data_IF_608669116655
#
_entry.id   IF_608669116655
#
_cell.length_a   1.000
_cell.length_b   1.000
_cell.length_c   1.000
_cell.angle_alpha   90.00
_cell.angle_beta   90.00
_cell.angle_gamma   90.00
#
_symmetry.space_group_name_H-M   'P 1'
#
loop_
_entity.id
_entity.type
_entity.pdbx_description
1 polymer ?
#
# COMPACT_ATOMS: atom_id res chain seq x y z
N UNK A 1 37.47 -27.55 4.18
CA UNK A 1 36.68 -26.90 4.52
C UNK A 1 35.87 -26.38 3.13
N UNK A 2 34.55 -26.59 2.88
CA UNK A 2 33.98 -26.10 1.56
C UNK A 2 33.68 -25.14 1.83
N UNK A 3 33.73 -24.13 0.85
CA UNK A 3 33.05 -22.47 0.85
C UNK A 3 32.10 -22.54 1.33
N UNK A 4 31.22 -21.81 1.81
CA UNK A 4 29.94 -21.42 1.91
C UNK A 4 28.92 -21.22 0.50
N UNK A 5 28.35 -21.32 -0.18
CA UNK A 5 27.97 -20.54 -1.68
C UNK A 5 26.32 -20.39 -1.07
N UNK A 6 25.55 -19.36 -1.11
CA UNK A 6 24.28 -19.07 -0.64
C UNK A 6 23.50 -19.25 -2.36
N UNK A 7 24.50 -19.00 -3.30
CA UNK A 7 23.96 -19.10 -4.87
C UNK A 7 23.82 -20.91 -5.23
N UNK A 8 24.66 -21.21 -4.63
CA UNK A 8 24.80 -22.72 -5.19
C UNK A 8 23.29 -23.99 -4.02
N UNK A 9 23.67 -23.42 -2.49
CA UNK A 9 22.38 -23.72 -1.89
C UNK A 9 21.34 -23.48 -2.12
N UNK A 10 20.71 -22.52 -2.96
CA UNK A 10 19.38 -21.71 -3.36
C UNK A 10 19.01 -22.34 -4.66
N UNK A 11 20.16 -22.47 -5.47
CA UNK A 11 19.82 -23.44 -6.77
C UNK A 11 19.51 -24.75 -6.59
N UNK A 12 20.50 -25.23 -5.92
CA UNK A 12 20.11 -26.56 -5.43
C UNK A 12 18.59 -27.23 -4.91
N UNK A 13 18.25 -26.30 -3.61
CA UNK A 13 16.72 -25.97 -3.44
C UNK A 13 15.53 -25.60 -4.28
N UNK A 14 15.94 -24.79 -5.26
CA UNK A 14 15.15 -24.71 -6.75
C UNK A 14 14.64 -25.64 -7.08
N UNK A 15 16.14 -26.53 -7.43
CA UNK A 15 16.10 -27.80 -8.66
C UNK A 15 15.71 -28.97 -7.89
N UNK A 16 15.38 -28.78 -6.55
CA UNK A 16 15.06 -29.97 -5.77
C UNK A 16 13.33 -30.00 -6.05
N UNK A 17 12.67 -28.71 -6.33
CA UNK A 17 11.23 -28.97 -6.15
C UNK A 17 11.42 -29.45 -8.10
N UNK A 18 11.94 -29.73 -8.62
CA UNK A 18 11.78 -29.92 -10.61
C UNK A 18 12.04 -31.06 -10.70
N UNK A 19 12.66 -32.08 -10.09
CA UNK A 19 13.73 -33.45 -9.71
C UNK A 19 12.57 -34.23 -10.42
N UNK A 20 11.34 -33.98 -10.59
CA UNK A 20 11.01 -35.13 -11.49
C UNK A 20 10.43 -35.02 -13.01
N UNK A 21 10.79 -33.48 -13.22
CA UNK A 21 11.40 -32.97 -14.70
C UNK A 21 12.76 -32.80 -14.96
N UNK A 22 13.75 -33.78 -15.19
CA UNK A 22 15.26 -33.34 -15.12
C UNK A 22 15.28 -32.77 -17.01
N UNK A 23 14.27 -33.53 -17.71
CA UNK A 23 14.76 -33.15 -19.19
C UNK A 23 14.66 -31.24 -18.71
N UNK A 24 13.86 -30.44 -17.78
CA UNK A 24 14.08 -29.27 -17.95
C UNK A 24 14.72 -28.48 -17.25
N UNK A 25 15.51 -29.27 -16.29
CA UNK A 25 16.74 -28.91 -15.59
C UNK A 25 18.34 -28.59 -16.27
N UNK A 26 18.05 -28.20 -17.40
CA UNK A 26 19.08 -27.78 -17.86
C UNK A 26 20.26 -26.96 -18.11
N UNK A 27 21.38 -26.84 -18.19
CA UNK A 27 22.62 -26.24 -18.48
C UNK A 27 22.35 -23.96 -18.54
N UNK A 28 21.45 -24.33 -19.44
CA UNK A 28 20.47 -22.57 -19.54
C UNK A 28 19.96 -22.40 -18.48
N UNK A 29 19.32 -23.36 -18.15
CA UNK A 29 17.96 -22.97 -16.68
C UNK A 29 18.75 -22.93 -15.31
N UNK A 30 19.88 -23.53 -15.29
CA UNK A 30 20.57 -23.34 -14.25
C UNK A 30 21.84 -21.81 -14.25
N UNK A 31 22.30 -21.61 -15.33
CA UNK A 31 22.89 -20.52 -15.64
C UNK A 31 21.61 -19.37 -15.31
N UNK A 32 20.63 -19.22 -15.77
CA UNK A 32 19.55 -17.95 -16.07
C UNK A 32 19.08 -17.88 -14.41
N UNK A 33 18.92 -19.23 -13.78
CA UNK A 33 17.99 -18.97 -12.49
C UNK A 33 19.50 -18.67 -11.12
N UNK A 34 20.40 -19.11 -11.68
CA UNK A 34 21.53 -19.00 -11.03
C UNK A 34 21.53 -17.19 -10.76
N UNK A 35 21.77 -16.26 -12.13
CA UNK A 35 21.79 -15.10 -12.22
C UNK A 35 20.92 -14.09 -11.84
N UNK A 36 19.31 -15.06 -11.77
CA UNK A 36 17.96 -14.67 -10.65
C UNK A 36 18.21 -14.71 -9.49
N UNK A 37 18.67 -15.27 -8.81
CA UNK A 37 18.73 -15.74 -7.21
C UNK A 37 19.95 -14.09 -6.62
N UNK A 38 20.54 -14.04 -7.87
CA UNK A 38 21.16 -12.65 -7.56
C UNK A 38 20.85 -11.30 -7.42
N UNK A 39 19.89 -11.22 -8.36
CA UNK A 39 19.53 -9.79 -8.95
C UNK A 39 17.84 -9.86 -8.62
N UNK A 40 17.18 -11.07 -8.61
CA UNK A 40 15.73 -10.89 -7.96
C UNK A 40 15.26 -10.94 -6.72
N UNK A 41 14.00 -10.76 -5.82
CA UNK A 41 14.00 -10.49 -4.26
C UNK A 41 13.58 -11.83 -4.59
N UNK A 42 14.33 -13.01 -3.82
CA UNK A 42 14.20 -14.59 -3.00
C UNK A 42 13.44 -14.74 -2.79
N UNK A 43 12.68 -13.95 -2.21
CA UNK A 43 11.33 -14.82 -1.78
C UNK A 43 10.11 -14.32 -2.76
N UNK A 44 10.26 -13.73 -3.81
CA UNK A 44 9.14 -13.67 -4.96
C UNK A 44 9.36 -14.94 -5.88
N UNK A 45 10.96 -14.84 -6.04
CA UNK A 45 11.52 -16.02 -6.78
C UNK A 45 10.99 -17.18 -6.39
N UNK A 46 11.04 -17.47 -5.52
CA UNK A 46 10.80 -18.28 -4.30
C UNK A 46 9.33 -19.22 -4.53
N UNK A 47 8.56 -18.04 -4.22
CA UNK A 47 7.20 -17.79 -4.01
C UNK A 47 6.76 -18.55 -5.85
N UNK A 48 6.98 -18.34 -6.95
CA UNK A 48 7.17 -18.18 -8.07
C UNK A 48 7.51 -19.69 -8.47
N UNK A 49 8.48 -20.35 -8.00
CA UNK A 49 9.33 -21.54 -8.43
C UNK A 49 7.94 -22.49 -7.49
N UNK A 50 7.66 -22.43 -6.42
CA UNK A 50 6.34 -23.35 -6.01
C UNK A 50 5.15 -23.24 -6.62
N UNK A 51 5.02 -21.97 -7.06
CA UNK A 51 3.82 -22.02 -7.73
C UNK A 51 3.73 -22.78 -9.38
N UNK A 52 5.38 -22.64 -9.78
CA UNK A 52 5.49 -23.35 -11.42
C UNK A 52 5.13 -24.88 -11.17
N UNK A 53 5.91 -25.55 -9.87
CA UNK A 53 5.69 -26.95 -9.54
C UNK A 53 4.51 -27.48 -9.25
N UNK A 54 3.24 -26.51 -8.66
CA UNK A 54 1.96 -26.97 -8.91
C UNK A 54 1.53 -26.70 -9.70
N UNK A 55 1.32 -26.18 -10.55
CA UNK A 55 0.84 -25.97 -12.08
C UNK A 55 1.35 -26.46 -13.23
N UNK A 56 2.90 -27.10 -12.84
CA UNK A 56 3.61 -27.98 -13.95
C UNK A 56 2.98 -29.27 -14.65
N UNK A 57 2.37 -29.78 -13.75
CA UNK A 57 1.36 -30.89 -14.24
C UNK A 57 0.88 -30.75 -15.16
N UNK A 58 0.20 -30.07 -15.23
CA UNK A 58 -1.08 -29.55 -15.95
C UNK A 58 -1.04 -28.87 -17.23
N UNK A 59 0.18 -28.29 -17.77
CA UNK A 59 0.40 -27.41 -18.45
C UNK A 59 1.72 -28.05 -18.80
N UNK A 60 1.88 -28.30 -20.33
CA UNK A 60 3.37 -28.64 -20.95
C UNK A 60 4.11 -27.31 -21.33
N UNK A 61 5.32 -27.21 -20.67
CA UNK A 61 6.35 -26.46 -21.28
C UNK A 61 7.42 -26.93 -21.35
N UNK A 62 8.56 -26.44 -22.66
CA UNK A 62 9.75 -27.12 -22.86
C UNK A 62 10.92 -26.12 -22.05
N UNK A 63 10.43 -24.89 -21.60
CA UNK A 63 11.46 -23.49 -20.93
C UNK A 63 10.77 -23.92 -19.26
N UNK A 64 11.25 -24.37 -18.82
CA UNK A 64 10.87 -24.25 -16.97
C UNK A 64 11.31 -22.78 -16.43
N UNK A 65 12.72 -22.02 -16.98
CA UNK A 65 13.14 -20.82 -16.75
C UNK A 65 11.85 -19.32 -16.89
N UNK A 66 11.50 -19.44 -18.26
CA UNK A 66 10.72 -18.99 -19.30
C UNK A 66 9.15 -19.04 -18.29
N UNK A 67 8.80 -20.41 -17.82
CA UNK A 67 7.45 -20.71 -16.84
C UNK A 67 7.64 -19.60 -15.62
N UNK A 68 8.87 -20.54 -14.70
CA UNK A 68 8.97 -19.51 -13.23
C UNK A 68 8.74 -18.24 -13.35
N UNK A 69 9.06 -17.49 -14.58
CA UNK A 69 9.31 -15.68 -14.67
C UNK A 69 7.90 -15.51 -14.71
N UNK A 70 6.98 -16.18 -15.61
CA UNK A 70 5.73 -15.80 -15.96
C UNK A 70 4.88 -15.54 -14.17
N UNK A 71 5.21 -16.09 -13.54
CA UNK A 71 4.46 -16.32 -12.17
C UNK A 71 5.58 -15.02 -11.22
N UNK A 72 6.50 -14.93 -11.71
CA UNK A 72 7.43 -14.07 -10.96
C UNK A 72 6.73 -12.75 -11.29
N UNK A 73 7.12 -12.69 -12.86
CA UNK A 73 6.25 -11.00 -13.21
C UNK A 73 5.20 -10.86 -12.71
N UNK A 74 3.97 -11.80 -12.80
CA UNK A 74 2.93 -11.62 -12.32
C UNK A 74 2.70 -11.31 -11.01
N UNK A 75 3.19 -11.59 -9.94
CA UNK A 75 3.49 -10.98 -8.47
C UNK A 75 4.27 -10.04 -8.42
N UNK A 76 5.46 -9.67 -8.76
CA UNK A 76 6.10 -8.18 -8.89
C UNK A 76 5.13 -7.20 -9.69
N UNK A 77 4.05 -7.52 -10.47
CA UNK A 77 3.08 -6.33 -10.87
C UNK A 77 1.96 -6.41 -9.81
N UNK A 78 1.59 -7.49 -9.46
CA UNK A 78 0.49 -7.69 -8.48
C UNK A 78 1.44 -6.63 -6.81
N UNK A 79 2.34 -6.39 -6.76
CA UNK A 79 3.13 -6.11 -5.92
C UNK A 79 3.70 -4.62 -6.13
N UNK A 80 3.37 -4.11 -7.59
CA UNK A 80 3.74 -2.57 -7.90
C UNK A 80 2.10 -2.18 -7.74
N UNK A 81 1.17 -2.65 -8.05
CA UNK A 81 -0.56 -2.85 -7.76
C UNK A 81 -0.70 -2.31 -6.40
N UNK A 82 -0.03 -2.97 -5.05
CA UNK A 82 0.13 -2.86 -3.73
C UNK A 82 0.15 -1.18 -3.70
N UNK A 83 1.82 -1.18 -4.27
CA UNK A 83 2.02 0.37 -3.68
C UNK A 83 1.32 1.55 -4.39
N UNK A 84 0.95 1.14 -5.37
CA UNK A 84 -0.13 2.53 -6.34
C UNK A 84 -0.84 2.89 -4.98
N UNK A 85 -1.74 1.67 -4.31
CA UNK A 85 -3.07 1.33 -4.21
C UNK A 85 -3.14 2.69 -3.06
N UNK A 86 -1.11 1.90 -1.79
CA UNK A 86 -1.32 2.09 -0.78
C UNK A 86 -0.88 4.45 -0.85
N UNK A 87 -0.30 4.74 -1.87
CA UNK A 87 0.36 6.11 -2.18
C UNK A 87 -1.09 6.87 -2.33
N UNK A 88 -2.51 6.10 -3.48
CA UNK A 88 -3.67 6.69 -3.36
C UNK A 88 -4.07 6.82 -2.07
N UNK A 89 -4.49 5.78 -1.22
CA UNK A 89 -4.56 6.05 -0.10
C UNK A 89 -3.80 7.09 0.89
N UNK A 90 -2.96 7.08 1.33
CA UNK A 90 -1.59 8.15 1.85
C UNK A 90 -2.08 9.75 1.05
N UNK A 91 -2.15 9.37 -0.16
CA UNK A 91 -2.29 11.11 -0.39
C UNK A 91 -3.20 11.57 -0.17
N UNK A 92 -4.95 10.83 -0.28
CA UNK A 92 -5.66 11.18 -0.14
C UNK A 92 -6.25 11.01 1.53
N UNK A 93 -5.60 10.47 2.25
CA UNK A 93 -5.67 10.64 3.55
C UNK A 93 -5.04 11.69 3.73
N UNK A 94 -3.86 11.94 3.78
CA UNK A 94 -3.18 13.26 4.13
C UNK A 94 -3.47 14.41 3.97
N UNK A 95 -4.08 14.59 2.38
CA UNK A 95 -4.83 15.56 1.92
C UNK A 95 -6.06 16.03 2.62
N UNK A 96 -6.75 15.07 3.02
CA UNK A 96 -8.20 15.36 3.71
C UNK A 96 -7.94 15.76 4.94
N UNK A 97 -7.02 15.03 5.82
CA UNK A 97 -6.55 15.65 7.04
C UNK A 97 -6.02 17.32 7.27
N UNK A 98 -5.42 17.35 6.38
CA UNK A 98 -4.85 18.70 6.23
C UNK A 98 -6.02 20.09 6.25
N UNK A 99 -6.85 19.40 5.36
CA UNK A 99 -7.51 20.49 5.15
C UNK A 99 -9.10 20.28 6.42
N UNK A 100 -9.04 19.51 7.05
CA UNK A 100 -9.93 19.75 8.06
C UNK A 100 -9.47 20.00 9.15
N UNK A 101 -7.49 19.83 9.40
CA UNK A 101 -7.09 20.43 10.62
C UNK A 101 -6.89 21.59 10.64
N UNK A 102 -6.81 22.16 8.62
CA UNK A 102 -6.51 23.62 8.74
C UNK A 102 -7.88 24.10 9.22
N UNK A 103 -9.24 23.90 8.82
CA UNK A 103 -10.38 24.73 9.32
C UNK A 103 -10.46 24.41 10.66
N UNK A 104 -10.10 23.45 11.13
CA UNK A 104 -10.06 23.21 12.48
C UNK A 104 -9.80 24.73 13.57
N UNK A 105 -8.35 24.45 13.06
CA UNK A 105 -6.97 25.42 13.86
C UNK A 105 -6.99 26.68 13.43
N UNK A 106 -7.11 27.07 11.95
CA UNK A 106 -7.03 28.46 10.97
C UNK A 106 -7.82 29.22 11.61
N UNK A 107 -8.15 30.59 11.58
CA UNK A 107 -8.37 31.68 12.01
C UNK A 107 -8.50 32.49 10.44
N UNK A 108 -7.73 33.33 10.03
CA UNK A 108 -7.72 34.29 8.47
C UNK A 108 -6.62 34.06 7.93
N UNK A 109 -5.61 33.05 8.57
CA UNK A 109 -5.15 32.81 7.25
C UNK A 109 -4.12 31.17 7.91
N UNK A 110 -3.69 30.57 7.02
CA UNK A 110 -3.23 29.20 7.12
C UNK A 110 -1.53 29.02 7.85
N UNK A 111 -1.32 29.22 8.95
CA UNK A 111 -0.37 29.50 10.09
C UNK A 111 -0.44 29.11 11.09
N UNK A 112 -2.04 28.26 11.45
CA UNK A 112 -1.59 27.62 12.67
C UNK A 112 -0.76 26.67 13.44
N UNK A 113 -0.03 26.41 12.33
CA UNK A 113 1.38 25.32 12.87
C UNK A 113 2.62 26.12 13.38
N UNK A 114 2.56 27.46 13.09
CA UNK A 114 3.28 28.95 13.54
C UNK A 114 3.18 29.12 14.77
N UNK A 115 2.04 28.64 15.63
CA UNK A 115 1.68 29.30 16.28
C UNK A 115 2.51 28.72 17.75
N UNK A 116 2.87 29.44 18.56
CA UNK A 116 3.86 28.84 19.95
C UNK A 116 3.29 27.86 20.99
N UNK A 117 1.97 28.14 21.18
CA UNK A 117 1.38 27.31 21.93
C UNK A 117 -0.20 27.81 22.21
N UNK A 118 -1.36 26.62 21.62
CA UNK A 118 -2.38 27.22 21.93
C UNK A 118 -3.41 26.82 23.29
N UNK A 119 -4.47 27.31 23.93
CA UNK A 119 -5.02 26.69 24.62
C UNK A 119 -5.60 25.40 24.69
N UNK A 120 -5.68 24.47 23.44
CA UNK A 120 -6.40 23.40 22.89
C UNK A 120 -5.29 22.22 22.82
N UNK A 121 -5.34 21.21 24.13
CA UNK A 121 -4.24 20.20 24.52
C UNK A 121 -4.13 19.18 22.92
N UNK A 122 -5.33 19.27 21.96
CA UNK A 122 -4.66 18.17 20.80
C UNK A 122 -4.38 19.03 19.54
N UNK A 123 -4.34 20.70 19.90
CA UNK A 123 -3.55 21.58 18.86
C UNK A 123 -2.39 20.98 19.27
N UNK A 124 -1.76 21.59 21.07
CA UNK A 124 -0.58 21.75 21.46
C UNK A 124 0.36 19.86 21.07
N UNK A 125 -0.70 18.94 21.07
CA UNK A 125 0.33 17.68 20.87
C UNK A 125 0.54 17.26 19.51
N UNK A 126 -0.11 18.07 18.65
CA UNK A 126 0.40 18.10 16.89
C UNK A 126 1.07 18.94 16.76
N UNK A 127 1.58 20.38 17.63
CA UNK A 127 2.37 21.32 17.32
C UNK A 127 4.06 20.06 17.79
N UNK A 128 3.76 19.78 18.69
CA UNK A 128 5.12 19.17 19.26
C UNK A 128 5.44 17.89 18.14
N UNK A 129 4.44 17.15 17.86
CA UNK A 129 4.74 16.31 16.72
C UNK A 129 5.27 16.72 15.71
N UNK A 130 4.99 17.82 15.16
CA UNK A 130 5.63 18.37 14.30
C UNK A 130 6.77 19.05 14.49
N UNK A 131 6.83 19.78 15.10
CA UNK A 131 8.40 20.22 16.15
C UNK A 131 9.12 18.80 16.38
N UNK A 132 8.88 17.35 16.86
CA UNK A 132 9.71 16.38 17.11
C UNK A 132 10.18 15.99 15.50
N UNK A 133 9.59 16.24 14.63
CA UNK A 133 9.80 15.71 13.90
C UNK A 133 10.59 17.02 12.67
N UNK A 134 10.38 17.95 12.63
CA UNK A 134 11.29 18.85 11.88
C UNK A 134 12.54 19.22 12.38
N UNK A 135 12.40 19.12 13.82
CA UNK A 135 14.43 18.68 14.53
C UNK A 135 15.04 17.52 13.91
N UNK A 136 14.11 16.06 13.77
CA UNK A 136 15.09 14.71 13.37
C UNK A 136 14.84 14.68 11.92
N UNK A 137 14.65 15.58 11.24
CA UNK A 137 14.29 15.69 9.84
C UNK A 137 15.21 17.13 9.29
N UNK A 138 15.86 18.06 10.32
CA UNK A 138 16.71 19.33 10.35
C UNK A 138 16.27 20.26 9.23
N UNK A 139 14.42 20.17 9.24
CA UNK A 139 13.93 20.98 8.57
C UNK A 139 13.19 22.35 9.70
N UNK A 140 12.73 23.29 8.73
CA UNK A 140 12.93 24.60 9.27
C UNK A 140 11.18 25.02 9.16
N UNK A 141 10.53 24.64 9.57
CA UNK A 141 8.72 25.13 10.35
C UNK A 141 8.69 26.16 9.69
N UNK A 142 8.88 27.51 9.79
CA UNK A 142 9.03 28.87 9.16
C UNK A 142 8.80 29.08 7.92
N UNK A 143 9.34 27.48 7.00
CA UNK A 143 9.53 28.00 5.48
C UNK A 143 8.50 27.16 4.83
N UNK A 144 7.45 26.58 5.95
CA UNK A 144 6.10 26.19 5.54
C UNK A 144 5.31 26.90 4.89
N UNK A 145 4.66 27.19 4.04
CA UNK A 145 3.51 27.79 3.47
C UNK A 145 2.29 27.85 3.61
N UNK A 146 2.12 26.65 3.71
CA UNK A 146 0.61 26.44 4.27
C UNK A 146 0.49 24.48 5.23
N UNK A 147 -0.92 24.18 5.78
CA UNK A 147 -0.61 22.88 6.27
C UNK A 147 -0.31 21.88 5.42
N UNK A 148 -0.95 22.05 3.87
CA UNK A 148 -0.19 20.82 2.80
C UNK A 148 1.17 20.67 3.22
N UNK A 149 1.90 21.68 2.88
CA UNK A 149 3.12 21.17 3.64
C UNK A 149 3.79 20.73 4.54
N UNK A 150 2.82 20.78 5.69
CA UNK A 150 3.42 20.13 7.05
C UNK A 150 2.57 18.77 7.27
N UNK A 151 1.50 18.58 6.21
CA UNK A 151 1.25 17.38 6.52
C UNK A 151 2.22 16.02 5.18
N UNK A 152 2.69 16.93 4.67
CA UNK A 152 3.66 16.49 3.52
C UNK A 152 5.08 15.43 4.86
N UNK A 153 5.36 15.57 5.56
CA UNK A 153 6.22 15.23 6.15
C UNK A 153 5.71 14.31 7.21
N UNK A 154 4.61 14.29 6.90
CA UNK A 154 3.48 13.09 8.43
C UNK A 154 3.60 11.75 7.56
N UNK A 155 4.25 10.13 7.93
CA UNK A 155 4.01 9.31 8.21
C UNK A 155 2.67 8.69 8.12
N UNK A 156 2.46 7.20 7.26
CA UNK A 156 0.98 6.94 7.66
C UNK A 156 0.44 6.61 9.30
N UNK A 157 1.55 6.35 9.80
CA UNK A 157 1.85 6.30 11.93
C UNK A 157 1.33 7.35 12.10
N UNK A 158 1.92 9.12 11.73
CA UNK A 158 1.52 10.11 11.99
C UNK A 158 0.01 10.36 11.94
N UNK A 159 -0.40 10.05 10.45
CA UNK A 159 -1.80 10.23 9.86
C UNK A 159 -3.00 9.53 10.72
N UNK A 160 -2.41 8.17 11.34
CA UNK A 160 -2.80 7.03 12.12
C UNK A 160 -3.74 8.29 13.40
N UNK A 161 -2.31 8.92 14.34
CA UNK A 161 -2.11 9.42 15.72
C UNK A 161 -3.09 10.78 15.58
N UNK A 162 -2.96 11.71 14.00
CA UNK A 162 -3.90 12.41 14.38
C UNK A 162 -5.43 12.09 13.99
N UNK A 163 -5.83 10.88 13.44
CA UNK A 163 -7.21 10.55 13.30
C UNK A 163 -7.50 10.15 14.63
N UNK A 164 -6.15 9.43 15.59
CA UNK A 164 -6.82 9.29 17.03
C UNK A 164 -7.19 10.08 18.10
N UNK A 165 -6.75 11.77 18.51
CA UNK A 165 -6.32 12.44 18.69
C UNK A 165 -7.20 13.15 18.47
N UNK A 166 -8.07 13.29 17.03
CA UNK A 166 -9.06 14.38 16.68
C UNK A 166 -10.51 13.43 16.53
N UNK A 167 -10.55 12.39 16.87
CA UNK A 167 -11.46 11.40 16.44
C UNK A 167 -13.20 12.26 16.60
N UNK A 168 -13.25 12.73 17.50
CA UNK A 168 -14.55 14.04 17.37
C UNK A 168 -14.80 14.38 16.63
N UNK A 169 -13.96 15.11 15.76
CA UNK A 169 -13.97 16.13 14.80
C UNK A 169 -13.70 15.59 13.43
N UNK A 170 -13.35 14.17 13.29
CA UNK A 170 -13.00 13.61 11.79
C UNK A 170 -13.99 12.21 11.88
N UNK A 171 -14.93 11.70 13.06
CA UNK A 171 -15.82 10.71 13.01
C UNK A 171 -16.61 10.47 11.89
N UNK A 172 -17.51 12.25 11.51
CA UNK A 172 -18.31 11.96 10.22
C UNK A 172 -17.84 11.65 8.97
N UNK A 173 -16.78 11.55 8.84
CA UNK A 173 -15.60 11.33 7.71
C UNK A 173 -15.93 9.53 7.29
N UNK A 174 -16.38 8.39 8.92
CA UNK A 174 -16.21 7.74 8.35
C UNK A 174 -17.00 7.14 8.80
N UNK A 175 -17.85 7.46 9.79
CA UNK A 175 -18.64 7.31 10.87
C UNK A 175 -20.32 7.23 10.39
N UNK A 176 -20.72 7.83 9.77
CA UNK A 176 -22.15 8.67 8.82
C UNK A 176 -21.96 7.48 7.57
N UNK A 177 -23.21 7.27 7.29
CA UNK A 177 -23.82 6.34 6.41
C UNK A 177 -23.13 7.16 4.91
N UNK A 178 -22.88 6.61 3.98
CA UNK A 178 -22.46 6.80 2.51
C UNK A 178 -22.84 6.14 1.53
N UNK A 179 -23.60 6.36 0.89
CA UNK A 179 -23.70 5.94 -0.57
C UNK A 179 -22.72 6.31 -1.66
N UNK A 180 -22.39 5.01 -2.26
CA UNK A 180 -21.28 5.94 -3.76
C UNK A 180 -22.22 4.81 -4.77
N UNK A 181 -23.24 5.86 -5.75
CA UNK A 181 -23.43 5.28 -7.06
C UNK A 181 -24.68 3.84 -7.06
N UNK A 182 -25.59 4.24 -5.52
CA UNK A 182 -26.70 3.30 -5.55
C UNK A 182 -25.80 1.72 -4.71
N UNK A 183 -24.64 1.80 -4.24
CA UNK A 183 -24.62 1.21 -3.30
C UNK A 183 -23.85 1.37 -1.77
N UNK A 184 -24.30 0.81 -0.99
CA UNK A 184 -24.22 1.17 0.49
C UNK A 184 -22.65 0.98 0.61
N UNK A 185 -22.12 2.18 1.80
CA UNK A 185 -20.20 1.60 2.14
C UNK A 185 -20.55 1.00 3.24
N UNK A 186 -20.26 0.19 3.62
CA UNK A 186 -19.42 -0.32 5.34
C UNK A 186 -18.89 1.08 5.90
N UNK A 187 -19.66 1.15 7.45
CA UNK A 187 -19.34 2.72 7.91
C UNK A 187 -18.67 1.43 8.96
N UNK A 188 -17.51 2.63 9.05
CA UNK A 188 -16.55 2.19 10.58
C UNK A 188 -17.27 2.38 12.01
N UNK A 189 -18.02 2.52 12.29
CA UNK A 189 -18.77 3.10 13.59
C UNK A 189 -18.25 3.46 14.83
N UNK A 190 -17.16 2.63 15.03
CA UNK A 190 -16.23 3.31 16.47
C UNK A 190 -14.60 3.80 16.05
N UNK A 191 -14.12 4.45 16.97
CA UNK A 191 -12.54 4.71 16.66
C UNK A 191 -12.03 3.61 15.97
N UNK A 192 -11.85 2.55 17.33
CA UNK A 192 -11.15 1.22 17.09
C UNK A 192 -10.89 0.61 16.07
N UNK A 193 -12.37 0.67 15.31
CA UNK A 193 -13.07 -0.40 14.19
C UNK A 193 -11.82 0.74 13.15
N UNK A 194 -11.96 1.77 12.60
CA UNK A 194 -11.41 1.91 12.28
C UNK A 194 -9.83 1.82 12.40
N UNK A 195 -9.06 2.43 13.18
CA UNK A 195 -7.42 2.55 13.65
C UNK A 195 -7.16 1.17 13.57
N UNK A 196 -8.41 -0.15 13.43
CA UNK A 196 -7.76 -1.31 13.37
C UNK A 196 -7.36 -1.67 11.92
N UNK A 197 -8.24 -1.91 10.85
CA UNK A 197 -8.10 -1.32 9.71
C UNK A 197 -7.07 -0.09 8.94
N UNK A 198 -6.73 1.07 9.46
CA UNK A 198 -5.82 1.69 9.24
C UNK A 198 -4.55 1.06 9.55
N UNK A 199 -4.35 0.60 10.86
CA UNK A 199 -3.25 -0.48 11.52
C UNK A 199 -2.75 -1.76 10.44
N UNK A 200 -3.67 -2.37 10.01
CA UNK A 200 -3.52 -3.26 8.86
C UNK A 200 -3.08 -3.10 7.40
N UNK A 201 -3.55 -1.79 7.58
CA UNK A 201 -3.53 -1.05 5.61
C UNK A 201 -1.78 -0.81 6.02
N UNK A 202 -1.29 -0.01 7.49
CA UNK A 202 -0.07 0.06 7.72
C UNK A 202 0.90 -1.14 7.38
N UNK A 203 0.01 -2.11 8.20
CA UNK A 203 1.14 -3.00 8.20
C UNK A 203 1.55 -3.79 7.21
N UNK A 204 0.56 -3.77 5.86
CA UNK A 204 0.64 -4.32 4.65
C UNK A 204 1.76 -3.27 3.74
N UNK A 205 1.39 -2.15 4.03
CA UNK A 205 2.65 -0.67 3.67
C UNK A 205 4.15 -1.32 4.09
N UNK A 206 4.39 -1.39 5.30
CA UNK A 206 5.72 -1.76 5.63
C UNK A 206 6.02 -2.70 4.83
N UNK A 207 5.82 -3.71 4.49
CA UNK A 207 5.79 -4.80 4.54
C UNK A 207 6.01 -4.39 2.49
N UNK A 208 5.31 -3.92 1.91
CA UNK A 208 5.36 -3.69 0.55
C UNK A 208 6.87 -2.69 0.46
N UNK A 209 6.95 -1.52 1.25
CA UNK A 209 7.97 -0.63 0.87
C UNK A 209 9.01 -1.22 1.56
N UNK A 210 9.32 -2.68 2.43
CA UNK A 210 10.45 -3.33 2.12
C UNK A 210 10.38 -4.50 0.89
N UNK A 211 9.96 -4.23 0.01
CA UNK A 211 9.92 -5.03 -0.96
C UNK A 211 9.90 -6.52 -0.94
N UNK A 212 8.57 -6.54 0.44
CA UNK A 212 8.27 -7.90 0.82
C UNK A 212 7.22 -8.63 0.03
N UNK A 213 7.17 -9.74 0.11
CA UNK A 213 5.20 -10.34 -0.16
C UNK A 213 4.58 -10.16 1.32
N UNK A 214 3.32 -9.69 0.86
CA UNK A 214 2.46 -9.51 1.66
C UNK A 214 1.52 -10.30 1.78
N UNK A 215 0.74 -11.41 2.92
CA UNK A 215 -0.62 -11.90 2.70
C UNK A 215 -1.64 -11.05 3.37
N UNK A 216 -1.36 -9.85 3.88
CA UNK A 216 -2.49 -8.78 4.42
C UNK A 216 -3.20 -8.37 3.53
N UNK A 217 -4.33 -8.78 3.47
CA UNK A 217 -5.45 -8.60 2.27
C UNK A 217 -6.27 -7.08 2.87
N UNK A 218 -5.68 -5.99 2.36
CA UNK A 218 -5.99 -4.71 2.78
C UNK A 218 -6.81 -3.80 1.62
N UNK A 219 -6.41 -4.43 0.56
CA UNK A 219 -7.33 -3.45 -1.02
C UNK A 219 -8.77 -2.98 -0.40
N UNK A 220 -9.42 -4.27 0.01
CA UNK A 220 -11.08 -3.82 -0.41
C UNK A 220 -11.35 -2.73 1.53
N UNK A 221 -10.63 -3.16 2.08
CA UNK A 221 -10.98 -1.44 3.70
C UNK A 221 -10.34 -0.81 2.81
N UNK A 222 -9.05 -0.55 1.95
CA UNK A 222 -8.70 0.76 1.36
C UNK A 222 -9.45 1.29 0.43
N UNK A 223 -10.15 1.00 -0.13
CA UNK A 223 -11.42 1.17 -1.67
C UNK A 223 -12.39 2.05 -0.43
N UNK A 224 -13.10 1.06 0.16
CA UNK A 224 -14.32 1.40 1.02
C UNK A 224 -13.29 2.80 1.37
N UNK A 225 -12.37 2.69 2.13
CA UNK A 225 -11.97 4.31 3.10
C UNK A 225 -11.53 5.34 1.91
N UNK A 226 -11.33 5.18 0.31
CA UNK A 226 -11.30 6.15 -0.55
C UNK A 226 -12.69 6.64 -0.51
N UNK A 227 -13.05 5.63 -0.51
CA UNK A 227 -14.62 6.23 -1.32
C UNK A 227 -15.12 7.03 -0.58
N UNK A 228 -14.72 6.74 0.98
CA UNK A 228 -15.48 7.64 2.03
C UNK A 228 -14.89 8.82 1.95
N UNK A 229 -13.83 8.79 1.59
CA UNK A 229 -13.09 10.35 1.51
C UNK A 229 -13.17 10.76 -0.63
N UNK A 230 -14.25 10.16 -0.54
CA UNK A 230 -14.59 10.78 -2.18
C UNK A 230 -13.70 10.72 -3.35
N UNK A 231 -12.84 10.10 -2.76
CA UNK A 231 -11.82 9.47 -4.09
C UNK A 231 -12.30 8.65 -4.88
N UNK A 232 -12.00 9.30 -6.14
CA UNK A 232 -11.89 8.33 -7.83
C UNK A 232 -11.00 7.37 -7.80
N UNK A 233 -11.17 5.74 -7.15
CA UNK A 233 -9.81 5.19 -7.35
C UNK A 233 -9.97 4.63 -8.69
N UNK A 234 -10.79 4.16 -9.74
CA UNK A 234 -11.22 3.85 -10.79
C UNK A 234 -10.11 4.69 -12.16
N UNK A 235 -9.80 5.82 -11.63
CA UNK A 235 -9.46 6.85 -12.85
C UNK A 235 -8.07 6.75 -12.31
N UNK A 236 -7.88 6.99 -11.06
CA UNK A 236 -6.38 6.80 -10.07
C UNK A 236 -5.38 5.32 -10.58
N UNK A 237 -6.17 4.55 -10.55
CA UNK A 237 -5.19 3.21 -11.47
C UNK A 237 -5.29 2.83 -12.76
N UNK A 238 -5.79 3.67 -13.39
CA UNK A 238 -5.98 3.67 -15.16
C UNK A 238 -4.63 3.68 -15.69
N UNK A 239 -3.43 3.49 -15.01
CA UNK A 239 -2.19 3.50 -15.36
C UNK A 239 -1.24 2.08 -15.76
N UNK A 240 -1.42 2.45 -17.25
CA UNK A 240 -1.13 1.03 -18.28
C UNK A 240 -1.13 -0.64 -17.46
N UNK A 241 -0.52 -1.45 -17.80
CA UNK A 241 -0.82 -2.96 -17.65
C UNK A 241 -0.92 -3.16 -16.20
N UNK A 242 -1.01 -2.03 -14.78
CA UNK A 242 -0.76 -2.52 -13.52
C UNK A 242 -2.20 -2.49 -13.09
N UNK A 243 -3.01 -1.69 -14.13
CA UNK A 243 -4.64 -2.10 -13.74
C UNK A 243 -5.48 -3.20 -13.57
N UNK A 244 -4.68 -4.17 -14.89
CA UNK A 244 -5.64 -5.32 -15.26
C UNK A 244 -5.29 -5.84 -14.17
N UNK A 245 -4.47 -5.80 -12.60
CA UNK A 245 -4.20 -7.35 -11.63
C UNK A 245 -5.18 -6.16 -10.13
N UNK A 246 -5.65 -5.17 -10.15
CA UNK A 246 -6.07 -4.14 -8.95
C UNK A 246 -7.99 -4.88 -9.74
N UNK A 247 -8.78 -5.54 -8.61
CA UNK A 247 -9.78 -5.88 -8.59
C UNK A 247 -10.33 -4.79 -7.70
N UNK A 248 -11.55 -3.94 -8.17
CA UNK A 248 -11.98 -3.15 -7.52
C UNK A 248 -13.71 -4.17 -7.15
N UNK A 249 -13.99 -3.41 -5.86
CA UNK A 249 -15.11 -4.31 -5.61
C UNK A 249 -16.45 -3.18 -5.93
N UNK A 250 -16.43 -2.11 -5.95
CA UNK A 250 -17.75 -1.14 -6.20
C UNK A 250 -17.59 -1.20 -7.60
N UNK A 251 -18.84 -0.58 -8.02
CA UNK A 251 -19.31 -0.39 -9.22
C UNK A 251 -19.07 1.62 -9.21
N UNK A 252 -18.05 1.88 -10.35
CA UNK A 252 -17.35 3.36 -10.56
C UNK A 252 -18.46 3.88 -11.81
N UNK A 253 -19.22 2.95 -12.34
CA UNK A 253 -19.86 3.82 -13.40
C UNK A 253 -21.70 3.78 -12.75
N UNK A 254 -21.71 5.00 -13.40
CA UNK A 254 -23.12 5.69 -13.10
C UNK A 254 -24.12 4.45 -13.66
N UNK A 255 -25.13 4.12 -13.34
CA UNK A 255 -26.20 3.28 -13.45
C UNK A 255 -27.04 3.74 -15.00
N UNK A 256 -27.15 2.85 -15.75
CA UNK A 256 -27.70 3.81 -16.77
C UNK A 256 -28.75 3.81 -16.61
N UNK A 257 -29.57 5.42 -16.10
CA UNK A 257 -31.02 5.37 -16.07
C UNK A 257 -31.56 4.59 -17.24
N UNK A 258 -32.62 3.31 -16.35
CA UNK A 258 -33.63 2.56 -17.10
C UNK A 258 -34.35 3.90 -17.94
N UNK A 259 -33.99 3.60 -19.25
CA UNK A 259 -35.50 4.22 -19.95
C UNK A 259 -36.78 3.52 -19.75
N UNK A 260 -37.42 4.78 -18.84
CA UNK A 260 -39.26 4.54 -19.12
C UNK A 260 -39.45 5.06 -20.43
#
# INVERSE_FOLDING_TARGET
MGHFNLEIENLNKIKGLFTQYPHLLTSDFDKRITQSIRVLHFRYLWGACREAQIVLPKFHTDNLFDFIMSFYNKRRKTHQAHFLLLHCFENALRSTLAVEIANLYNQDKDDWFLKPQSQNAKENKLLRQIANITDKRHLQISSFKNTFEVFDIFSLGDLQQILDNHWSELAPLFKNPKEYKNQMLPTYGTKESLLTKINKIRNARNEIFHNKPTKIKFQKDLEILLLHLGYNLKDAIAVGEIQSVIKLQYQYETPKASNE
#
